data_IF_088600433665
#
_entry.id   IF_088600433665
#
_cell.length_a   1.000
_cell.length_b   1.000
_cell.length_c   1.000
_cell.angle_alpha   90.00
_cell.angle_beta   90.00
_cell.angle_gamma   90.00
#
_symmetry.space_group_name_H-M   'P 1'
#
loop_
_entity.id
_entity.type
_entity.pdbx_description
1 polymer ?
#
# COMPACT_ATOMS: atom_id res chain seq x y z
N UNK A 1 -5.13 -1.09 15.39
CA UNK A 1 -4.64 0.41 15.20
C UNK A 1 -3.79 0.50 14.47
N UNK A 2 -4.03 1.80 13.87
CA UNK A 2 -3.13 2.60 12.13
C UNK A 2 -2.27 3.31 12.74
N UNK A 3 -0.57 3.46 11.78
CA UNK A 3 0.15 4.48 12.05
C UNK A 3 0.34 4.79 10.87
N UNK A 4 1.02 6.12 10.31
CA UNK A 4 1.22 6.43 9.35
C UNK A 4 2.26 5.93 8.33
N UNK A 5 1.66 5.50 7.01
CA UNK A 5 3.03 5.03 5.81
C UNK A 5 4.75 5.47 5.81
N UNK A 6 5.00 6.54 6.26
CA UNK A 6 5.70 6.81 6.74
C UNK A 6 6.48 6.41 7.77
N UNK A 7 6.07 6.48 8.82
CA UNK A 7 6.33 5.39 10.13
C UNK A 7 6.44 4.14 9.96
N UNK A 8 5.47 3.91 8.97
CA UNK A 8 5.44 2.06 9.24
C UNK A 8 7.24 1.94 8.20
N UNK A 9 7.10 2.79 7.15
CA UNK A 9 8.52 2.38 6.45
C UNK A 9 9.73 2.96 7.20
N UNK A 10 9.72 3.71 7.99
CA UNK A 10 10.80 3.80 9.28
C UNK A 10 11.20 2.68 9.65
N UNK A 11 9.66 2.27 10.76
CA UNK A 11 10.23 0.97 11.25
C UNK A 11 11.00 -0.06 10.85
N UNK A 12 10.16 -0.61 9.49
CA UNK A 12 11.18 -1.48 8.75
C UNK A 12 12.36 -1.19 8.50
N UNK A 13 12.72 -0.16 7.69
CA UNK A 13 13.88 0.45 8.01
C UNK A 13 15.02 0.08 9.16
N UNK A 14 14.52 0.48 10.45
CA UNK A 14 15.35 0.31 11.57
C UNK A 14 15.23 -1.39 11.55
N UNK A 15 14.33 -1.85 11.26
CA UNK A 15 14.37 -3.48 11.90
C UNK A 15 15.44 -4.43 10.75
N UNK A 16 15.75 -3.95 9.45
CA UNK A 16 16.54 -3.78 8.20
C UNK A 16 18.08 -3.85 8.58
N UNK A 17 18.29 -2.46 9.17
CA UNK A 17 19.43 -1.66 10.02
C UNK A 17 19.66 -2.71 10.77
N UNK A 18 18.61 -3.15 12.28
CA UNK A 18 19.47 -4.01 13.02
C UNK A 18 19.48 -5.31 12.73
N UNK A 19 19.22 -6.17 11.69
CA UNK A 19 19.09 -7.74 10.88
C UNK A 19 20.26 -7.49 10.48
N UNK A 20 20.77 -6.82 9.42
CA UNK A 20 22.24 -6.57 9.40
C UNK A 20 23.36 -5.85 10.37
N UNK A 21 23.20 -5.47 11.08
CA UNK A 21 23.84 -5.51 12.47
C UNK A 21 24.57 -6.47 12.83
N UNK A 22 23.21 -7.45 13.38
CA UNK A 22 23.35 -8.91 14.05
C UNK A 22 24.16 -9.60 13.19
N UNK A 23 23.59 -9.80 11.93
CA UNK A 23 24.58 -10.69 10.88
C UNK A 23 25.54 -10.21 10.88
N UNK A 24 26.27 -8.91 10.61
CA UNK A 24 27.69 -9.07 10.41
C UNK A 24 28.17 -9.64 12.19
N UNK A 25 27.97 -8.97 13.20
CA UNK A 25 28.50 -9.53 14.05
C UNK A 25 27.81 -11.08 13.90
N UNK A 26 27.28 -11.64 13.96
CA UNK A 26 27.41 -13.31 14.37
C UNK A 26 28.66 -14.02 12.83
N UNK A 27 28.69 -13.16 11.76
CA UNK A 27 29.74 -13.00 10.77
C UNK A 27 30.90 -13.04 11.54
N UNK A 28 31.40 -12.17 11.62
CA UNK A 28 32.50 -11.77 12.86
C UNK A 28 33.20 -12.52 13.44
N UNK A 29 32.28 -13.57 14.68
CA UNK A 29 32.18 -14.10 15.70
C UNK A 29 32.38 -15.72 14.85
N UNK A 30 32.57 -16.26 13.85
CA UNK A 30 32.72 -16.90 13.41
C UNK A 30 31.76 -18.37 13.16
N UNK A 31 30.88 -18.02 13.70
CA UNK A 31 29.23 -18.42 13.74
C UNK A 31 28.20 -18.31 11.96
N UNK A 32 29.36 -18.95 11.13
CA UNK A 32 28.94 -18.64 10.08
C UNK A 32 27.41 -19.20 9.88
N UNK A 33 27.94 -20.37 9.99
CA UNK A 33 26.55 -21.21 9.46
C UNK A 33 25.21 -20.65 10.00
N UNK A 34 25.22 -20.25 11.58
CA UNK A 34 24.23 -19.41 12.14
C UNK A 34 23.75 -17.87 11.65
N UNK A 35 24.75 -17.61 10.96
CA UNK A 35 24.23 -15.69 10.80
C UNK A 35 23.56 -16.46 9.40
N UNK A 36 23.71 -16.86 8.56
CA UNK A 36 22.68 -17.52 7.15
C UNK A 36 21.03 -17.35 7.48
N UNK A 37 20.94 -18.26 8.52
CA UNK A 37 19.40 -18.41 8.72
C UNK A 37 19.24 -16.96 9.53
N UNK A 38 19.62 -16.69 10.82
CA UNK A 38 19.28 -15.12 11.22
C UNK A 38 18.91 -14.44 10.01
N UNK A 39 19.73 -13.73 8.94
CA UNK A 39 19.41 -13.03 8.44
C UNK A 39 18.18 -13.22 7.24
N UNK A 40 18.48 -14.13 7.06
CA UNK A 40 16.96 -15.43 6.21
C UNK A 40 16.13 -15.02 6.98
N UNK A 41 15.72 -15.60 8.13
CA UNK A 41 14.74 -15.29 9.14
C UNK A 41 14.09 -13.69 9.44
N UNK A 42 15.07 -12.74 9.20
CA UNK A 42 14.84 -11.45 9.41
C UNK A 42 14.23 -10.78 8.07
N UNK A 43 14.38 -11.19 6.70
CA UNK A 43 14.51 -11.11 5.64
C UNK A 43 12.76 -11.38 5.53
N UNK A 44 12.61 -12.63 5.72
CA UNK A 44 11.39 -13.36 5.52
C UNK A 44 10.34 -12.77 6.61
N UNK A 45 10.75 -11.61 7.66
CA UNK A 45 9.93 -10.96 8.81
C UNK A 45 9.77 -10.12 8.13
N UNK A 46 10.56 -9.55 7.16
CA UNK A 46 10.03 -7.98 6.93
C UNK A 46 9.43 -8.35 5.59
N UNK A 47 9.75 -9.35 4.51
CA UNK A 47 9.02 -9.25 3.85
C UNK A 47 7.56 -9.64 3.94
N UNK A 48 6.99 -10.26 4.91
CA UNK A 48 5.91 -10.08 5.39
C UNK A 48 5.54 -9.06 5.99
N UNK A 49 6.14 -8.83 6.62
CA UNK A 49 5.71 -7.09 7.17
C UNK A 49 5.42 -6.06 6.38
N UNK A 50 5.85 -6.39 4.89
CA UNK A 50 5.92 -5.07 4.04
C UNK A 50 4.82 -5.55 2.60
N UNK A 51 4.16 -7.29 2.87
CA UNK A 51 3.25 -7.66 1.68
C UNK A 51 1.90 -7.82 2.65
N UNK A 52 1.90 -7.93 3.67
CA UNK A 52 0.59 -8.43 4.14
C UNK A 52 -0.19 -7.25 5.04
N UNK A 53 0.05 -6.13 5.26
CA UNK A 53 -0.51 -5.09 6.19
C UNK A 53 -1.57 -4.71 5.17
N UNK A 54 -2.62 -4.18 5.50
CA UNK A 54 -3.67 -3.31 4.31
C UNK A 54 -3.17 -1.80 4.42
N UNK A 55 -3.90 -1.16 3.56
CA UNK A 55 -3.51 -0.05 3.68
C UNK A 55 -5.29 1.04 4.22
N UNK A 56 -4.66 2.12 4.95
CA UNK A 56 -6.07 3.15 4.92
C UNK A 56 -5.76 4.29 4.51
N UNK A 57 -6.56 4.53 3.31
CA UNK A 57 -6.49 5.72 2.89
C UNK A 57 -8.23 6.31 3.37
N UNK A 58 -7.47 7.83 4.57
CA UNK A 58 -8.95 8.28 4.93
C UNK A 58 -8.42 10.37 3.79
N UNK A 59 -9.53 10.53 2.99
CA UNK A 59 -9.71 11.60 2.14
C UNK A 59 -10.68 12.40 3.02
N UNK A 60 -10.08 13.91 3.39
CA UNK A 60 -10.59 14.82 3.98
C UNK A 60 -11.17 15.81 3.22
N UNK A 61 -10.50 16.16 2.01
CA UNK A 61 -11.28 16.54 0.80
C UNK A 61 -10.21 16.45 -0.24
N UNK A 62 -10.51 17.27 -1.40
CA UNK A 62 -10.22 16.99 -2.68
C UNK A 62 -8.67 17.45 -2.57
N UNK A 63 -8.13 17.80 -1.43
CA UNK A 63 -6.26 17.99 -1.39
C UNK A 63 -5.60 17.47 -0.03
N UNK A 64 -6.60 17.60 0.64
CA UNK A 64 -6.15 16.75 1.93
C UNK A 64 -6.97 15.19 1.99
N UNK A 65 -5.42 14.30 2.05
CA UNK A 65 -5.80 12.66 2.43
C UNK A 65 -4.96 12.16 3.37
N UNK A 66 -4.98 11.24 4.14
CA UNK A 66 -4.32 10.41 4.87
C UNK A 66 -4.17 9.09 4.65
N UNK A 67 -2.60 8.74 4.53
CA UNK A 67 -2.26 7.07 4.35
C UNK A 67 -1.73 6.92 5.67
N UNK A 68 -2.52 5.51 6.01
CA UNK A 68 -2.01 4.92 6.96
C UNK A 68 -2.25 3.42 6.84
N UNK A 69 -0.95 2.53 7.95
CA UNK A 69 -1.18 1.48 7.59
C UNK A 69 -1.75 0.30 8.72
N UNK A 70 -2.32 -0.27 8.34
CA UNK A 70 -3.07 -1.16 9.43
C UNK A 70 -2.45 -2.23 10.18
N UNK A 71 -1.72 -2.24 11.14
CA UNK A 71 -0.97 -3.19 11.67
C UNK A 71 -1.53 -4.34 11.89
N UNK A 72 -2.66 -3.82 13.11
CA UNK A 72 -3.62 -4.85 13.83
C UNK A 72 -5.12 -4.75 13.68
N UNK A 73 -5.65 -6.11 13.60
CA UNK A 73 -7.05 -6.25 13.50
C UNK A 73 -7.82 -4.93 14.00
N UNK A 74 -8.50 -4.27 13.10
CA UNK A 74 -9.26 -3.20 13.68
C UNK A 74 -10.73 -2.70 12.82
N UNK A 75 -12.14 -2.24 13.37
CA UNK A 75 -13.35 -2.03 13.11
C UNK A 75 -13.02 -0.67 12.47
N UNK A 76 -13.65 -0.35 11.13
CA UNK A 76 -13.43 0.45 10.35
C UNK A 76 -14.55 0.62 9.47
N UNK A 77 -15.44 1.32 11.34
CA UNK A 77 -17.18 0.89 11.01
C UNK A 77 -18.03 -0.36 10.74
N UNK A 78 -18.31 -0.55 10.02
CA UNK A 78 -18.91 -1.58 9.26
C UNK A 78 -18.55 -2.76 9.38
N UNK A 79 -16.58 -2.36 8.95
CA UNK A 79 -16.15 -3.71 8.26
C UNK A 79 -15.37 -3.20 9.29
N UNK A 80 -14.21 -5.24 9.25
CA UNK A 80 -13.37 -5.38 10.19
C UNK A 80 -12.27 -5.52 9.02
N UNK A 81 -11.04 -4.84 8.96
CA UNK A 81 -9.64 -4.75 8.31
C UNK A 81 -9.30 -6.11 8.61
N UNK A 82 -9.29 -6.92 7.49
CA UNK A 82 -8.45 -8.42 7.36
C UNK A 82 -6.98 -7.85 6.81
N UNK A 83 -6.01 -9.34 6.89
CA UNK A 83 -5.20 -9.16 6.26
C UNK A 83 -5.31 -8.93 4.91
N UNK A 84 -4.02 -8.28 3.88
CA UNK A 84 -3.89 -8.65 2.80
C UNK A 84 -3.79 -7.33 1.83
N UNK A 85 -3.50 -7.60 0.45
CA UNK A 85 -3.42 -6.49 -0.61
C UNK A 85 -4.29 -5.67 -0.96
N UNK A 86 -5.08 -5.07 -0.24
CA UNK A 86 -6.32 -4.36 -0.23
C UNK A 86 -6.30 -2.83 0.48
N UNK A 87 -7.06 -2.26 0.02
CA UNK A 87 -6.69 -0.44 0.57
C UNK A 87 -8.51 0.04 0.92
N UNK A 88 -8.45 0.23 2.56
CA UNK A 88 -9.69 0.68 2.56
C UNK A 88 -9.93 2.13 2.88
N UNK A 89 -10.55 2.45 1.40
CA UNK A 89 -10.89 4.09 1.69
C UNK A 89 -11.99 4.67 2.54
N UNK A 90 -12.08 5.33 3.34
CA UNK A 90 -12.49 6.08 3.67
C UNK A 90 -13.19 7.64 3.52
N UNK A 91 -13.90 7.97 2.85
CA UNK A 91 -14.59 9.17 2.23
C UNK A 91 -14.85 9.95 3.46
N UNK A 92 -14.42 11.18 3.91
CA UNK A 92 -14.45 12.29 4.97
C UNK A 92 -15.19 13.59 4.44
N UNK A 93 -14.86 13.09 3.13
CA UNK A 93 -15.27 14.62 2.30
C UNK A 93 -16.50 15.19 2.20
N UNK A 94 -16.72 16.14 1.59
CA UNK A 94 -18.37 16.04 1.07
C UNK A 94 -18.56 15.74 -0.39
N UNK A 95 -17.38 15.10 -1.06
CA UNK A 95 -17.23 14.90 -3.02
C UNK A 95 -17.79 13.78 -2.42
N UNK A 96 -17.97 12.77 -3.49
CA UNK A 96 -18.25 11.60 -4.16
C UNK A 96 -16.86 11.29 -4.64
N UNK A 97 -16.08 9.96 -4.04
CA UNK A 97 -14.37 9.75 -4.52
C UNK A 97 -15.21 8.66 -6.08
N UNK A 98 -14.35 8.97 -6.77
CA UNK A 98 -14.52 7.56 -7.82
C UNK A 98 -12.61 6.87 -7.86
N UNK A 99 -13.24 5.68 -7.71
CA UNK A 99 -11.65 4.85 -8.12
C UNK A 99 -12.07 4.16 -9.56
N UNK A 100 -10.74 4.09 -10.08
CA UNK A 100 -10.61 4.35 -11.66
C UNK A 100 -9.49 3.25 -12.31
N UNK A 101 -9.20 2.31 -13.17
CA UNK A 101 -7.76 2.11 -13.79
C UNK A 101 -7.84 2.96 -14.85
N UNK A 102 -6.58 3.37 -15.52
CA UNK A 102 -5.78 4.28 -16.74
C UNK A 102 -4.79 3.17 -17.03
N UNK A 103 -5.27 3.28 -18.48
CA UNK A 103 -4.63 2.22 -19.48
C UNK A 103 -4.03 3.18 -20.65
N UNK A 104 -2.47 2.55 -20.50
CA UNK A 104 -1.58 3.37 -21.26
C UNK A 104 -1.02 2.40 -22.12
N UNK A 105 -0.41 2.47 -23.51
CA UNK A 105 -0.70 2.28 -24.95
C UNK A 105 -0.81 0.80 -25.28
N UNK A 106 -0.81 0.17 -25.09
CA UNK A 106 -1.45 -1.50 -25.87
C UNK A 106 -2.48 -2.05 -24.65
N UNK A 107 -2.76 -1.61 -23.63
CA UNK A 107 -3.71 -2.36 -22.01
C UNK A 107 -4.58 -1.42 -22.45
N UNK A 108 -5.92 -2.17 -22.29
CA UNK A 108 -7.33 -2.01 -21.86
C UNK A 108 -7.75 -2.65 -20.87
N UNK A 109 -8.86 -2.01 -20.78
CA UNK A 109 -10.19 -2.17 -19.54
C UNK A 109 -10.36 -4.48 -19.51
N UNK A 110 -10.02 -4.67 -18.61
CA UNK A 110 -10.09 -6.28 -18.17
C UNK A 110 -11.67 -6.55 -17.66
N UNK A 111 -12.10 -7.37 -18.25
CA UNK A 111 -13.68 -7.79 -17.92
C UNK A 111 -13.66 -7.92 -16.48
N UNK A 112 -14.41 -6.63 -15.68
CA UNK A 112 -14.49 -6.98 -14.59
C UNK A 112 -14.39 -5.36 -13.52
N UNK A 113 -13.19 -5.17 -14.90
CA UNK A 113 -12.77 -3.57 -13.93
C UNK A 113 -13.73 -2.66 -14.34
N UNK A 114 -14.41 -2.28 -12.96
CA UNK A 114 -15.32 -0.86 -12.94
C UNK A 114 -14.94 -0.25 -12.31
N UNK A 115 -15.04 1.05 -12.49
CA UNK A 115 -14.92 2.66 -12.14
C UNK A 115 -15.88 1.97 -10.30
N UNK A 116 -15.28 2.39 -9.26
CA UNK A 116 -15.91 2.16 -8.17
C UNK A 116 -15.84 3.36 -6.92
N UNK A 117 -17.28 4.07 -7.67
CA UNK A 117 -17.68 4.99 -6.51
C UNK A 117 -17.88 5.17 -4.90
N UNK A 118 -17.38 5.59 -4.31
CA UNK A 118 -17.46 5.90 -2.95
C UNK A 118 -18.11 7.34 -2.44
N UNK A 119 -19.39 7.22 -2.10
CA UNK A 119 -19.94 7.97 -1.59
C UNK A 119 -19.64 8.51 -0.24
N UNK A 120 -20.25 10.08 0.06
CA UNK A 120 -19.21 10.96 1.34
C UNK A 120 -20.19 10.11 2.51
N UNK A 121 -19.08 10.08 3.17
CA UNK A 121 -18.97 8.94 4.59
C UNK A 121 -18.78 7.69 4.46
N UNK A 122 -18.68 7.15 3.32
CA UNK A 122 -18.55 5.79 2.78
C UNK A 122 -17.33 4.85 2.82
N UNK A 123 -17.51 3.57 3.30
CA UNK A 123 -15.91 3.23 3.30
C UNK A 123 -16.03 1.83 2.38
N UNK A 124 -15.19 1.80 1.73
CA UNK A 124 -14.92 0.91 0.79
C UNK A 124 -13.57 -0.05 0.47
N UNK A 125 -13.47 -1.26 0.20
CA UNK A 125 -12.64 -1.86 0.43
C UNK A 125 -12.33 -2.26 -0.89
N UNK A 126 -11.04 -2.00 -1.90
CA UNK A 126 -10.24 -2.10 -2.91
C UNK A 126 -9.05 -2.98 -2.88
N UNK A 127 -9.53 -4.21 -4.00
CA UNK A 127 -8.24 -5.26 -3.80
C UNK A 127 -7.17 -4.27 -4.60
N UNK A 128 -6.29 -3.49 -4.19
CA UNK A 128 -5.03 -2.63 -4.36
C UNK A 128 -4.16 -2.38 -3.11
N UNK A 129 -2.80 -2.83 -3.35
CA UNK A 129 -1.98 -2.21 -2.43
C UNK A 129 -1.62 -0.91 -2.61
N UNK A 130 -1.51 -0.27 -4.05
CA UNK A 130 -1.41 0.99 -4.08
C UNK A 130 -1.97 1.71 -5.82
N UNK A 131 -2.22 3.19 -4.89
CA UNK A 131 -2.95 3.90 -5.86
C UNK A 131 -2.02 4.41 -6.60
N UNK A 132 -2.28 4.92 -7.95
CA UNK A 132 -0.93 5.58 -8.12
C UNK A 132 -0.86 6.97 -8.32
N UNK A 133 -2.24 7.00 -9.04
CA UNK A 133 -2.58 8.29 -8.80
C UNK A 133 -4.01 9.02 -7.87
N UNK A 134 -3.31 9.90 -6.51
CA UNK A 134 -4.48 10.31 -5.89
C UNK A 134 -4.68 11.55 -5.44
N UNK A 135 -5.69 11.59 -5.86
CA UNK A 135 -6.45 13.24 -6.11
C UNK A 135 -5.37 13.96 -7.10
N UNK A 136 -5.24 13.41 -8.05
CA UNK A 136 -4.16 14.02 -9.12
C UNK A 136 -4.34 13.57 -10.67
N UNK A 137 -4.11 14.26 -11.11
CA UNK A 137 -4.47 13.85 -12.67
C UNK A 137 -3.65 12.86 -13.49
N UNK A 138 -4.36 11.92 -13.98
CA UNK A 138 -3.21 10.85 -14.50
C UNK A 138 -2.40 11.39 -15.52
N UNK A 139 -0.98 11.28 -15.70
CA UNK A 139 0.25 11.94 -16.24
C UNK A 139 -0.32 11.51 -17.93
N UNK A 140 -0.20 12.34 -19.10
CA UNK A 140 -0.87 12.15 -20.59
C UNK A 140 0.05 10.97 -21.08
N UNK A 141 1.04 10.26 -20.73
CA UNK A 141 1.84 9.36 -21.57
C UNK A 141 3.17 9.39 -20.27
N UNK A 142 3.00 7.94 -20.32
CA UNK A 142 4.23 7.46 -19.31
C UNK A 142 5.43 6.62 -20.03
N UNK A 143 6.63 6.82 -19.96
CA UNK A 143 7.97 6.33 -20.97
C UNK A 143 7.85 4.62 -20.38
N UNK A 144 6.80 3.97 -20.84
CA UNK A 144 6.88 2.69 -20.89
C UNK A 144 7.34 1.83 -22.29
N UNK A 145 8.86 0.69 -22.22
CA UNK A 145 8.87 0.31 -23.37
C UNK A 145 8.04 -0.35 -23.96
N UNK A 146 7.01 0.11 -24.97
CA UNK A 146 6.01 -0.47 -25.73
C UNK A 146 5.27 -1.80 -25.21
N UNK A 147 5.19 -2.11 -23.87
CA UNK A 147 4.17 -3.32 -23.45
C UNK A 147 2.97 -2.64 -22.80
N UNK A 148 2.80 -1.46 -22.73
CA UNK A 148 1.65 -0.64 -22.19
C UNK A 148 1.76 -0.84 -20.46
N UNK A 149 0.84 0.01 -20.06
CA UNK A 149 0.74 -0.18 -18.21
C UNK A 149 -0.77 -0.09 -17.87
N UNK A 150 -1.32 -0.62 -16.66
CA UNK A 150 -2.76 0.02 -16.08
C UNK A 150 -1.75 0.29 -14.94
N UNK A 151 -2.57 1.64 -14.77
CA UNK A 151 -2.45 2.65 -13.03
C UNK A 151 -3.56 2.47 -12.62
N UNK A 152 -3.85 2.80 -11.10
CA UNK A 152 -5.03 3.19 -10.59
C UNK A 152 -4.73 4.11 -10.34
N UNK A 153 -6.18 5.15 -10.26
CA UNK A 153 -6.47 6.54 -9.72
C UNK A 153 -7.64 6.98 -8.76
N UNK A 154 -7.42 7.52 -7.93
CA UNK A 154 -8.89 8.19 -7.13
C UNK A 154 -8.61 9.32 -7.36
N UNK A 155 -10.07 9.90 -7.86
CA UNK A 155 -10.61 11.22 -8.28
C UNK A 155 -11.33 12.08 -7.30
N UNK A 156 -11.79 12.92 -7.53
CA UNK A 156 -12.86 13.84 -6.37
C UNK A 156 -13.73 13.99 -7.88
N UNK A 157 -15.17 13.68 -7.81
CA UNK A 157 -15.80 14.82 -8.48
C UNK A 157 -16.61 15.96 -7.89
#
# INVERSE_FOLDING_TARGET
MAISIHTFYILLGILALTGLVLSQRYRFSKRILKSNWVFLDFALIIGLLYLFPPRLLTVYSCTAYKEEVILFPVSLGKYKAAFGQHTYIVNKSSHTLTFEHVYYGTNHAKQGEHSIFIKPKEIKEIKTFHIDFLLSTPALSISNNAKGATKTMLTCE
#
